data_IF_595049534639
#
_entry.id   IF_595049534639
#
_cell.length_a   1.000
_cell.length_b   1.000
_cell.length_c   1.000
_cell.angle_alpha   90.00
_cell.angle_beta   90.00
_cell.angle_gamma   90.00
#
_symmetry.space_group_name_H-M   'P 1'
#
loop_
_entity.id
_entity.type
_entity.pdbx_description
1 polymer ?
#
# COMPACT_ATOMS: atom_id res chain seq x y z
N UNK A 1 -11.55 -11.59 0.14
CA UNK A 1 -10.23 -11.39 -0.80
C UNK A 1 -10.32 -10.07 -0.94
N UNK A 2 -9.96 -8.96 -0.07
CA UNK A 2 -9.80 -7.78 -0.30
C UNK A 2 -8.36 -7.10 -0.90
N UNK A 3 -8.71 -6.09 -1.84
CA UNK A 3 -7.66 -5.19 -2.29
C UNK A 3 -7.67 -3.86 -1.82
N UNK A 4 -6.11 -3.57 -1.59
CA UNK A 4 -5.58 -2.38 -0.31
C UNK A 4 -5.04 -1.61 -1.85
N UNK A 5 -5.14 -0.67 -2.35
CA UNK A 5 -4.31 -0.06 -3.30
C UNK A 5 -3.94 1.28 -2.49
N UNK A 6 -2.58 1.60 -2.52
CA UNK A 6 -1.67 2.82 -2.37
C UNK A 6 -0.46 3.37 -3.16
N UNK A 7 -0.79 4.44 -3.42
CA UNK A 7 0.83 5.18 -4.24
C UNK A 7 1.84 4.66 -3.09
N UNK A 8 2.90 4.71 -3.39
CA UNK A 8 4.20 4.88 -2.91
C UNK A 8 5.31 5.88 -3.14
N UNK A 9 4.57 7.06 -2.33
CA UNK A 9 5.79 8.48 -2.34
C UNK A 9 6.68 8.08 -1.12
N UNK A 10 7.27 8.68 -0.91
CA UNK A 10 8.72 8.91 -0.21
C UNK A 10 8.28 7.99 1.49
N UNK A 11 7.23 8.25 2.08
CA UNK A 11 6.83 7.74 2.97
C UNK A 11 6.05 6.50 2.89
N UNK A 12 6.71 5.51 3.12
CA UNK A 12 6.38 3.81 3.17
C UNK A 12 5.04 3.71 4.68
N UNK A 13 5.03 4.67 5.62
CA UNK A 13 4.53 4.72 6.49
C UNK A 13 2.86 4.42 6.47
N UNK A 14 2.73 5.50 5.57
CA UNK A 14 1.43 5.32 4.86
C UNK A 14 0.87 4.41 4.47
N UNK A 15 1.47 3.12 3.65
CA UNK A 15 0.92 2.26 3.80
C UNK A 15 0.78 0.70 4.70
N UNK A 16 1.98 0.91 5.86
CA UNK A 16 1.98 0.55 6.94
C UNK A 16 0.57 0.71 7.92
N UNK A 17 0.15 2.17 7.66
CA UNK A 17 -0.97 2.98 8.27
C UNK A 17 -2.35 2.46 8.04
N UNK A 18 -2.32 2.39 6.55
CA UNK A 18 -3.35 1.74 5.92
C UNK A 18 -3.71 0.00 6.09
N UNK A 19 -2.29 -0.64 6.24
CA UNK A 19 -2.92 -2.14 6.49
C UNK A 19 -3.12 -2.12 8.00
N UNK A 20 -2.85 -1.38 9.10
CA UNK A 20 -3.26 -1.37 10.24
C UNK A 20 -4.85 -0.78 10.65
N UNK A 21 -5.26 0.03 9.85
CA UNK A 21 -6.29 0.39 9.89
C UNK A 21 -7.46 -0.37 9.37
N UNK A 22 -6.94 -1.35 8.60
CA UNK A 22 -8.41 -1.93 7.78
C UNK A 22 -8.18 -3.58 8.22
N UNK A 23 -7.27 -3.70 8.98
CA UNK A 23 -6.80 -5.15 10.13
C UNK A 23 -6.79 -5.90 8.54
N UNK A 24 -5.75 -5.37 8.18
CA UNK A 24 -5.46 -6.32 6.83
C UNK A 24 -4.78 -8.05 6.72
N UNK A 25 -5.47 -8.74 6.35
CA UNK A 25 -5.22 -9.99 6.85
C UNK A 25 -3.98 -10.36 5.44
N UNK A 26 -3.27 -11.72 5.77
CA UNK A 26 -2.48 -12.32 5.14
C UNK A 26 -3.33 -12.96 3.72
N UNK A 27 -4.68 -12.71 3.53
CA UNK A 27 -5.54 -13.67 2.44
C UNK A 27 -5.78 -12.16 1.63
N UNK A 28 -5.57 -10.84 1.85
CA UNK A 28 -5.91 -9.52 1.28
C UNK A 28 -4.68 -9.24 0.44
N UNK A 29 -4.89 -8.72 -0.45
CA UNK A 29 -3.73 -8.27 -1.64
C UNK A 29 -3.58 -6.96 -1.38
N UNK A 30 -2.12 -6.37 -1.29
CA UNK A 30 -1.41 -5.42 -1.44
C UNK A 30 -0.93 -4.62 -2.46
N UNK A 31 -1.27 -3.92 -2.91
CA UNK A 31 -0.86 -3.16 -4.27
C UNK A 31 -0.41 -1.70 -3.98
N UNK A 32 1.04 -1.91 -4.18
CA UNK A 32 1.88 -0.55 -4.05
C UNK A 32 1.87 0.21 -5.58
N UNK A 33 1.88 1.66 -5.80
CA UNK A 33 1.61 2.02 -7.01
C UNK A 33 2.80 3.05 -7.06
N UNK A 34 3.82 2.53 -7.65
CA UNK A 34 5.37 3.55 -7.53
C UNK A 34 5.03 4.60 -8.99
N UNK A 35 5.79 5.56 -8.99
CA UNK A 35 5.77 6.77 -9.82
C UNK A 35 7.16 6.00 -10.90
N UNK A 36 7.22 5.73 -11.76
CA UNK A 36 8.49 5.38 -12.78
C UNK A 36 9.15 6.78 -12.55
N UNK A 37 10.08 7.21 -11.77
CA UNK A 37 11.20 8.15 -12.23
C UNK A 37 11.27 8.75 -13.47
N UNK A 38 10.94 10.07 -13.94
CA UNK A 38 11.40 10.87 -15.03
C UNK A 38 13.17 11.26 -14.69
N UNK A 39 13.49 10.50 -15.42
CA UNK A 39 15.43 10.66 -14.86
C UNK A 39 15.48 11.95 -15.04
#
# INVERSE_FOLDING_TARGET
>A
MRLLITPLGFHEDAGLRLLTRYRASPSDRFIVVTCRPVV
#
